data_IF_067286722313
#
_entry.id   IF_067286722313
#
_cell.length_a   1.000
_cell.length_b   1.000
_cell.length_c   1.000
_cell.angle_alpha   90.00
_cell.angle_beta   90.00
_cell.angle_gamma   90.00
#
_symmetry.space_group_name_H-M   'P 1'
#
loop_
_entity.id
_entity.type
_entity.pdbx_description
1 polymer ?
#
# COMPACT_ATOMS: atom_id res chain seq x y z
N UNK A 1 34.05 -36.61 25.75
CA UNK A 1 34.40 -35.63 24.61
C UNK A 1 32.85 -35.50 24.67
N UNK A 2 31.97 -34.47 25.17
CA UNK A 2 30.26 -34.64 24.80
C UNK A 2 30.43 -32.96 23.93
N UNK A 3 29.86 -33.27 22.64
CA UNK A 3 29.65 -32.29 22.21
C UNK A 3 28.36 -31.70 22.27
N UNK A 4 28.36 -30.40 22.43
CA UNK A 4 27.00 -29.59 22.82
C UNK A 4 26.83 -28.66 21.75
N UNK A 5 26.11 -29.52 20.65
CA UNK A 5 25.04 -29.17 19.36
C UNK A 5 24.38 -28.04 20.47
N UNK A 6 24.93 -26.57 19.71
CA UNK A 6 23.87 -25.25 19.99
C UNK A 6 22.56 -25.73 19.12
N UNK A 7 21.40 -25.25 19.24
CA UNK A 7 20.47 -24.94 18.48
C UNK A 7 20.46 -23.58 18.21
N UNK A 8 20.76 -23.36 17.14
CA UNK A 8 19.94 -22.07 16.29
C UNK A 8 18.81 -21.32 16.93
N UNK A 9 18.38 -20.74 18.59
CA UNK A 9 17.21 -20.41 19.12
C UNK A 9 16.68 -19.75 17.50
N UNK A 10 15.66 -19.60 16.71
CA UNK A 10 14.63 -18.46 16.38
C UNK A 10 15.11 -16.97 16.74
N UNK A 11 16.15 -16.50 16.37
CA UNK A 11 15.80 -14.82 16.23
C UNK A 11 14.32 -14.62 15.70
N UNK A 12 13.38 -14.39 16.72
CA UNK A 12 12.63 -13.41 16.02
C UNK A 12 12.70 -12.34 16.04
N UNK A 13 12.80 -11.97 14.72
CA UNK A 13 13.54 -10.22 14.17
C UNK A 13 12.39 -10.09 14.64
N UNK A 14 12.71 -8.77 15.84
CA UNK A 14 11.44 -7.51 15.88
C UNK A 14 11.25 -6.92 14.60
N UNK A 15 10.30 -7.10 14.49
CA UNK A 15 9.63 -6.58 13.16
C UNK A 15 10.04 -5.31 13.14
N UNK A 16 11.15 -4.51 12.22
CA UNK A 16 10.76 -3.00 12.17
C UNK A 16 9.80 -2.65 11.79
N UNK A 17 9.14 -1.44 12.89
CA UNK A 17 7.64 -0.49 12.62
C UNK A 17 7.43 -0.52 11.68
N UNK A 18 6.57 -0.83 11.15
CA UNK A 18 5.70 -0.20 10.09
C UNK A 18 6.35 -0.94 8.44
N UNK A 19 7.12 -2.11 8.36
CA UNK A 19 7.03 -2.92 7.27
C UNK A 19 5.43 -3.75 6.78
N UNK A 20 5.10 -3.67 5.97
CA UNK A 20 4.06 -4.82 5.45
C UNK A 20 4.71 -6.34 5.92
N UNK A 21 3.14 -6.51 6.35
CA UNK A 21 3.47 -8.18 6.23
C UNK A 21 3.74 -8.60 4.90
N UNK A 22 4.95 -9.49 4.92
CA UNK A 22 5.34 -10.01 3.39
C UNK A 22 3.70 -11.28 3.40
N UNK A 23 4.05 -11.39 2.05
CA UNK A 23 3.32 -12.36 1.86
C UNK A 23 3.45 -13.84 1.62
N UNK A 24 2.73 -14.55 2.00
CA UNK A 24 3.29 -16.11 2.04
C UNK A 24 4.06 -16.96 1.23
N UNK A 25 4.76 -17.77 1.29
CA UNK A 25 6.07 -18.24 0.07
C UNK A 25 4.72 -18.94 -0.78
N UNK A 26 3.74 -19.38 -0.99
CA UNK A 26 3.31 -19.81 -1.74
C UNK A 26 1.97 -19.08 -2.36
N UNK A 27 1.91 -17.76 -1.64
CA UNK A 27 1.32 -16.39 -2.38
C UNK A 27 2.74 -16.37 -3.32
N UNK A 28 3.57 -15.68 -2.75
CA UNK A 28 4.95 -15.24 -3.67
C UNK A 28 4.98 -16.38 -5.06
N UNK A 29 5.08 -17.71 -5.06
CA UNK A 29 4.99 -18.17 -5.95
C UNK A 29 4.70 -17.97 -7.14
N UNK A 30 2.61 -17.91 -6.29
CA UNK A 30 1.63 -17.53 -7.43
C UNK A 30 2.11 -16.27 -8.08
N UNK A 31 2.55 -15.45 -7.63
CA UNK A 31 2.79 -13.81 -7.89
C UNK A 31 3.67 -14.00 -9.07
N UNK A 32 5.38 -14.83 -8.42
CA UNK A 32 5.91 -15.35 -9.70
C UNK A 32 6.07 -15.75 -10.55
N UNK A 33 4.85 -16.38 -10.80
CA UNK A 33 4.72 -17.14 -12.06
C UNK A 33 3.68 -16.20 -13.21
N UNK A 34 3.06 -14.89 -12.21
CA UNK A 34 2.44 -13.81 -13.17
C UNK A 34 3.63 -12.89 -13.62
N UNK A 35 4.57 -12.38 -12.66
CA UNK A 35 5.64 -11.71 -12.96
C UNK A 35 6.91 -12.53 -14.05
N UNK A 36 6.67 -13.52 -14.73
CA UNK A 36 7.53 -14.90 -15.34
C UNK A 36 8.36 -13.41 -15.92
N UNK A 37 9.54 -13.99 -16.03
CA UNK A 37 10.57 -13.18 -17.30
C UNK A 37 10.91 -12.02 -16.77
N UNK A 38 10.70 -11.03 -15.74
CA UNK A 38 11.13 -10.21 -14.76
C UNK A 38 12.54 -10.56 -13.86
N UNK A 39 13.42 -9.91 -13.68
CA UNK A 39 14.29 -9.83 -12.54
C UNK A 39 14.22 -8.99 -11.20
N UNK A 40 12.14 -9.07 -10.57
CA UNK A 40 12.14 -8.51 -10.04
C UNK A 40 12.20 -9.23 -8.64
N UNK A 41 12.71 -8.69 -7.73
CA UNK A 41 12.79 -9.91 -6.39
C UNK A 41 11.57 -9.59 -5.51
N UNK A 42 10.93 -10.04 -4.76
CA UNK A 42 9.71 -10.50 -3.99
C UNK A 42 8.84 -9.11 -3.54
N UNK A 43 9.92 -7.68 -2.82
CA UNK A 43 9.44 -7.03 -2.58
C UNK A 43 8.89 -6.33 -3.79
N UNK A 44 9.57 -6.34 -4.82
CA UNK A 44 9.30 -5.10 -5.82
C UNK A 44 7.78 -5.96 -6.54
N UNK A 45 7.62 -6.96 -7.16
CA UNK A 45 6.78 -7.99 -6.76
C UNK A 45 5.55 -7.40 -5.68
N UNK A 46 5.97 -7.47 -4.37
CA UNK A 46 4.72 -7.11 -3.41
C UNK A 46 4.14 -5.42 -3.76
N UNK A 47 5.33 -5.09 -4.12
CA UNK A 47 4.76 -3.14 -4.30
C UNK A 47 3.92 -3.23 -5.52
N UNK A 48 4.49 -3.75 -6.46
CA UNK A 48 4.08 -3.64 -7.88
C UNK A 48 1.92 -3.80 -7.36
N UNK A 49 2.12 -5.32 -6.82
CA UNK A 49 0.94 -5.62 -6.68
C UNK A 49 -0.48 -4.64 -5.89
N UNK A 50 0.24 -3.72 -5.15
CA UNK A 50 -0.42 -3.05 -4.15
C UNK A 50 -1.07 -1.79 -5.09
N UNK A 51 0.40 -1.37 -6.02
CA UNK A 51 -0.09 -0.54 -6.75
C UNK A 51 -0.98 -0.82 -8.05
N UNK A 52 -1.39 -2.06 -8.08
CA UNK A 52 -2.11 -2.58 -9.21
C UNK A 52 -3.76 -2.61 -8.34
N UNK A 53 -3.57 -2.80 -6.84
CA UNK A 53 -4.89 -2.69 -5.97
C UNK A 53 -5.32 -1.34 -5.95
N UNK A 54 -4.61 0.02 -6.66
CA UNK A 54 -5.08 1.54 -6.62
C UNK A 54 -4.92 2.40 -7.54
N UNK A 55 -4.19 1.96 -8.55
CA UNK A 55 -4.02 2.72 -9.65
C UNK A 55 -5.07 2.91 -10.71
N UNK A 56 -5.55 1.83 -10.89
CA UNK A 56 -6.45 1.57 -12.16
C UNK A 56 -7.96 2.27 -11.77
N UNK A 57 -8.55 1.76 -10.78
CA UNK A 57 -9.68 2.32 -9.96
C UNK A 57 -9.18 3.91 -9.92
N UNK A 58 -8.26 4.32 -9.21
CA UNK A 58 -8.34 6.10 -8.92
C UNK A 58 -8.07 6.74 -10.84
N UNK A 59 -7.21 6.12 -11.53
CA UNK A 59 -7.02 6.44 -12.63
C UNK A 59 -8.16 6.21 -13.37
N UNK A 60 -9.36 5.45 -13.64
CA UNK A 60 -10.44 5.31 -14.35
C UNK A 60 -11.17 6.22 -13.39
N UNK A 61 -11.06 6.59 -12.17
CA UNK A 61 -12.36 8.03 -11.78
C UNK A 61 -11.66 9.09 -12.09
N UNK A 62 -10.38 9.07 -12.27
CA UNK A 62 -9.90 10.75 -13.05
C UNK A 62 -10.31 11.37 -14.23
N UNK A 63 -10.13 9.65 -14.73
CA UNK A 63 -10.53 10.27 -16.10
C UNK A 63 -11.99 10.35 -16.66
N UNK A 64 -13.21 10.15 -15.27
CA UNK A 64 -14.63 10.27 -15.56
C UNK A 64 -14.88 11.57 -14.85
N UNK A 65 -14.02 11.88 -14.00
CA UNK A 65 -14.41 12.53 -12.42
C UNK A 65 -12.22 13.46 -12.40
N UNK A 66 -12.17 14.57 -13.12
CA UNK A 66 -10.82 15.09 -13.36
C UNK A 66 -10.92 15.57 -11.21
N UNK A 67 -9.76 14.88 -11.38
CA UNK A 67 -9.38 15.23 -9.60
C UNK A 67 -8.70 16.57 -9.59
N UNK A 68 -8.42 17.78 -9.10
CA UNK A 68 -7.87 18.72 -8.83
C UNK A 68 -6.54 18.42 -8.76
N UNK A 69 -5.45 18.96 -9.09
CA UNK A 69 -4.05 18.18 -9.12
C UNK A 69 -3.28 17.11 -9.27
N UNK A 70 -4.04 16.24 -9.62
CA UNK A 70 -3.71 15.31 -10.01
C UNK A 70 -2.45 14.87 -10.26
N UNK A 71 -1.39 15.65 -10.96
CA UNK A 71 -0.62 15.72 -11.63
C UNK A 71 0.76 15.75 -10.85
N UNK A 72 0.43 15.81 -9.20
CA UNK A 72 1.34 15.65 -8.16
C UNK A 72 1.29 14.05 -7.92
N UNK A 73 0.35 13.21 -8.05
CA UNK A 73 0.54 11.76 -8.05
C UNK A 73 0.42 10.91 -9.16
N UNK A 74 0.58 11.45 -10.78
CA UNK A 74 0.49 10.81 -11.51
C UNK A 74 0.24 12.17 -12.68
N UNK A 75 1.52 12.05 -13.63
CA UNK A 75 1.58 13.17 -14.70
C UNK A 75 1.64 12.16 -16.26
N UNK A 76 2.89 11.43 -16.04
CA UNK A 76 2.76 10.30 -17.30
C UNK A 76 3.87 9.20 -16.01
N UNK A 77 4.20 8.34 -17.22
CA UNK A 77 4.36 6.53 -16.94
C UNK A 77 6.17 6.84 -16.23
N UNK A 78 6.45 8.07 -16.51
CA UNK A 78 8.26 8.86 -16.20
C UNK A 78 8.03 9.60 -14.73
N UNK A 79 6.61 9.91 -14.25
CA UNK A 79 6.30 10.85 -13.06
C UNK A 79 5.03 10.41 -12.58
N UNK A 80 5.15 9.00 -11.83
CA UNK A 80 4.28 8.67 -11.11
C UNK A 80 4.88 8.34 -9.81
N UNK A 81 3.97 8.44 -8.73
CA UNK A 81 4.59 8.58 -7.15
C UNK A 81 3.93 6.98 -6.73
N UNK A 82 4.81 6.39 -7.43
CA UNK A 82 4.88 4.58 -7.09
C UNK A 82 4.78 4.51 -5.34
N UNK A 83 5.25 5.30 -4.30
CA UNK A 83 5.33 4.65 -3.03
C UNK A 83 3.82 5.07 -2.44
N UNK A 84 3.11 5.84 -2.85
CA UNK A 84 1.94 6.81 -2.53
C UNK A 84 0.81 5.91 -3.21
N UNK A 85 0.89 5.21 -4.49
CA UNK A 85 -0.09 4.39 -4.79
C UNK A 85 0.01 2.86 -3.95
N UNK A 86 1.29 2.52 -3.66
CA UNK A 86 1.76 1.52 -2.83
C UNK A 86 1.06 1.62 -1.54
N UNK A 87 1.10 2.31 -1.10
CA UNK A 87 0.26 2.62 -0.05
C UNK A 87 -1.16 3.18 0.18
N UNK A 88 -1.21 3.43 -0.50
CA UNK A 88 -3.33 3.46 -1.50
C UNK A 88 -3.58 2.21 -1.64
N UNK A 89 -3.08 1.26 -2.08
CA UNK A 89 -3.41 -0.17 -2.49
C UNK A 89 -3.39 -1.01 -1.06
N UNK A 90 -1.97 -0.33 -0.04
CA UNK A 90 -2.35 -1.66 1.14
C UNK A 90 -3.52 -1.41 1.90
N UNK A 91 -3.92 0.19 1.91
CA UNK A 91 -4.89 0.82 2.35
C UNK A 91 -6.89 -0.28 1.66
N UNK A 92 -6.41 -0.15 0.76
CA UNK A 92 -7.76 -0.67 -0.07
C UNK A 92 -7.64 -2.23 0.19
N UNK A 93 -6.14 -2.54 0.34
CA UNK A 93 -6.48 -4.12 0.76
C UNK A 93 -7.01 -4.74 1.85
N UNK A 94 -6.51 -3.68 2.82
CA UNK A 94 -7.28 -3.92 4.17
C UNK A 94 -8.26 -3.57 4.45
N UNK A 95 -8.62 -2.50 3.70
CA UNK A 95 -10.43 -2.37 3.64
C UNK A 95 -10.98 -3.00 3.48
N UNK A 96 -10.82 -3.97 2.09
CA UNK A 96 -11.62 -5.04 1.80
C UNK A 96 -11.52 -6.27 2.42
N UNK A 97 -10.80 -6.42 3.13
CA UNK A 97 -11.17 -7.69 4.35
C UNK A 97 -11.73 -7.44 5.54
N UNK A 98 -12.57 -6.38 4.92
CA UNK A 98 -13.23 -5.78 6.74
C UNK A 98 -14.58 -5.51 5.76
N UNK A 99 -14.76 -4.76 4.35
CA UNK A 99 -15.56 -4.25 3.76
C UNK A 99 -16.04 -4.59 2.02
N UNK A 100 -16.91 -4.10 1.27
CA UNK A 100 -17.51 -4.74 0.20
C UNK A 100 -15.70 -3.57 -0.46
N UNK A 101 -15.49 -4.30 -1.82
CA UNK A 101 -14.97 -3.82 -3.31
C UNK A 101 -14.63 -2.09 -3.18
N UNK A 102 -16.19 -2.14 -3.52
CA UNK A 102 -17.05 -0.48 -3.73
C UNK A 102 -16.45 0.58 -2.87
N UNK A 103 -16.47 -0.33 -1.32
CA UNK A 103 -16.34 0.63 -0.14
C UNK A 103 -14.87 1.09 -0.21
N UNK A 104 -13.66 -0.47 -0.79
CA UNK A 104 -11.85 0.26 -0.64
C UNK A 104 -11.97 1.23 -1.45
N UNK A 105 -12.37 1.25 -3.04
CA UNK A 105 -12.16 1.77 -3.94
C UNK A 105 -12.66 3.39 -3.54
N UNK A 106 -13.91 3.44 -3.08
CA UNK A 106 -14.44 4.78 -2.93
C UNK A 106 -13.13 5.46 -1.66
N UNK A 107 -12.88 4.75 -0.64
CA UNK A 107 -11.76 5.35 0.07
C UNK A 107 -10.31 5.69 -0.38
N UNK A 108 -9.80 4.89 -0.92
CA UNK A 108 -8.97 5.38 -1.98
C UNK A 108 -8.65 6.20 -2.49
N UNK A 109 -10.13 6.92 -3.39
CA UNK A 109 -10.30 8.04 -4.28
C UNK A 109 -10.48 8.88 -2.88
N UNK A 110 -10.86 8.84 -2.27
CA UNK A 110 -10.98 10.36 -1.67
C UNK A 110 -9.77 10.65 -1.25
N UNK A 111 -9.26 9.26 -0.36
CA UNK A 111 -7.57 9.69 0.10
C UNK A 111 -7.19 10.21 -0.80
N UNK A 112 -6.71 10.32 -1.79
CA UNK A 112 -6.13 10.52 -2.93
C UNK A 112 -6.71 11.78 -3.85
N UNK A 113 -7.91 12.69 -3.35
CA UNK A 113 -8.44 13.47 -3.78
C UNK A 113 -7.70 14.82 -2.31
N UNK A 114 -7.88 14.06 -1.46
CA UNK A 114 -7.46 15.10 -0.26
C UNK A 114 -6.04 15.09 -0.41
N UNK A 115 -5.09 14.26 -0.50
CA UNK A 115 -3.60 14.12 -0.95
C UNK A 115 -3.27 15.41 -1.97
N UNK A 116 -4.21 15.28 -3.15
CA UNK A 116 -3.84 16.80 -4.28
C UNK A 116 -4.35 17.71 -3.76
N UNK A 117 -5.62 18.04 -3.26
CA UNK A 117 -5.61 19.10 -2.04
C UNK A 117 -4.27 19.73 -1.71
N UNK A 118 -4.23 19.11 -0.15
CA UNK A 118 -3.09 19.46 0.63
C UNK A 118 -2.01 19.37 -0.54
N UNK A 119 -1.19 18.91 -1.32
CA UNK A 119 -0.26 19.03 -1.94
C UNK A 119 -0.70 20.73 -2.29
N UNK A 120 -1.79 20.85 -3.29
CA UNK A 120 -2.25 22.15 -3.96
C UNK A 120 -1.79 23.39 -2.98
N UNK A 121 -2.88 22.83 -1.95
CA UNK A 121 -2.55 24.06 -0.58
C UNK A 121 -1.02 24.31 0.25
N UNK A 122 -0.08 23.65 -0.14
CA UNK A 122 0.68 23.55 0.34
C UNK A 122 1.40 23.82 -0.65
N UNK A 123 1.52 24.39 -2.01
CA UNK A 123 1.96 24.39 -3.14
C UNK A 123 3.31 23.57 -3.79
N UNK A 124 2.86 22.51 -3.79
CA UNK A 124 3.71 21.56 -4.15
C UNK A 124 4.73 21.06 -3.47
N UNK A 125 5.19 21.32 -2.39
CA UNK A 125 6.00 21.21 -1.47
C UNK A 125 5.88 20.01 -0.67
N UNK A 126 4.99 19.61 -0.61
CA UNK A 126 4.82 18.06 0.41
C UNK A 126 5.39 17.03 -0.39
N UNK A 127 6.32 16.15 0.35
CA UNK A 127 7.31 15.02 -0.53
C UNK A 127 6.33 13.82 -0.10
N UNK A 128 6.77 13.22 -1.29
CA UNK A 128 5.86 11.24 -0.91
C UNK A 128 6.16 10.48 0.15
N UNK A 129 7.54 10.89 0.76
CA UNK A 129 7.95 9.96 2.00
C UNK A 129 6.55 11.20 3.07
N UNK A 130 5.94 12.42 3.18
CA UNK A 130 5.43 13.00 4.48
C UNK A 130 3.81 12.17 3.88
N UNK A 131 3.28 12.38 2.54
CA UNK A 131 2.08 11.35 2.45
C UNK A 131 2.16 10.05 2.84
N UNK A 132 3.08 9.11 2.69
CA UNK A 132 3.25 7.96 3.08
C UNK A 132 3.08 7.90 4.41
N UNK A 133 3.61 8.73 5.51
CA UNK A 133 3.29 8.88 7.00
C UNK A 133 2.15 8.89 7.41
N UNK A 134 1.32 10.37 6.50
CA UNK A 134 -0.14 10.53 7.01
C UNK A 134 -0.62 8.58 6.49
N UNK A 135 -0.96 8.50 4.79
CA UNK A 135 -1.76 7.29 4.65
C UNK A 135 -1.42 6.06 5.81
N UNK A 136 -0.32 5.96 6.59
CA UNK A 136 0.09 4.96 7.25
C UNK A 136 -0.69 5.45 8.92
N UNK A 137 -0.84 6.55 9.31
CA UNK A 137 -1.45 7.16 9.93
C UNK A 137 -2.53 6.58 9.94
N UNK A 138 -3.15 6.82 9.12
CA UNK A 138 -5.07 6.73 8.81
C UNK A 138 -5.27 5.52 8.28
N UNK A 139 -4.42 4.54 7.78
CA UNK A 139 -4.69 3.24 8.20
C UNK A 139 -4.75 2.77 9.64
N UNK A 140 -3.59 3.45 10.53
CA UNK A 140 -3.52 2.65 11.51
C UNK A 140 -4.58 3.10 12.53
N UNK A 141 -5.27 4.39 12.57
CA UNK A 141 -6.61 4.50 12.80
C UNK A 141 -7.99 3.87 12.16
N UNK A 142 -8.07 3.60 11.19
CA UNK A 142 -9.17 2.99 10.63
C UNK A 142 -8.68 1.06 11.29
N UNK A 143 -7.58 0.90 11.62
CA UNK A 143 -7.46 -0.49 12.21
C UNK A 143 -7.84 -0.71 13.34
N UNK A 144 -7.65 0.51 14.17
CA UNK A 144 -8.05 0.51 15.39
C UNK A 144 -9.68 0.39 15.71
N UNK A 145 -10.60 1.01 14.56
CA UNK A 145 -11.78 1.58 14.63
C UNK A 145 -12.42 -0.16 14.36
N UNK A 146 -11.88 -0.64 12.91
CA UNK A 146 -12.35 -1.72 12.53
C UNK A 146 -12.08 -2.92 13.81
N UNK A 147 -11.40 -3.09 14.36
CA UNK A 147 -11.17 -4.27 15.12
C UNK A 147 -11.36 -3.94 16.19
N UNK A 148 -12.01 -2.28 16.81
CA UNK A 148 -12.61 -1.94 17.66
C UNK A 148 -14.48 -2.64 17.87
N UNK A 149 -14.83 -2.67 17.02
CA UNK A 149 -16.07 -3.89 17.05
C UNK A 149 -15.88 -5.06 17.31
N UNK A 150 -16.22 -5.72 18.44
CA UNK A 150 -16.30 -7.24 19.11
C UNK A 150 -18.10 -7.05 18.27
N UNK A 151 -17.43 -8.15 17.01
CA UNK A 151 -18.83 -9.40 16.58
C UNK A 151 -19.69 -9.53 17.61
N UNK A 152 -21.07 -8.78 16.98
CA UNK A 152 -22.30 -9.24 18.08
C UNK A 152 -22.19 -10.52 17.16
#
# INVERSE_FOLDING_TARGET
>A
MVTVTKKKGKHMEERKRGRPVKFSKEYMVKMKAVYSGTKAGDRHIQNHFYQACSFPEIMKYHKEHPIDNFDFLYKDETHFKETIFTELGRTSDFIYQYCSKKEADEYIINLAKEICIFAKNENNKITSRMVERLIREDRKELKDKLKGEPNN
#
